data_IF_447441290642
#
_entry.id   IF_447441290642
#
_cell.length_a   1.000
_cell.length_b   1.000
_cell.length_c   1.000
_cell.angle_alpha   90.00
_cell.angle_beta   90.00
_cell.angle_gamma   90.00
#
_symmetry.space_group_name_H-M   'P 1'
#
loop_
_entity.id
_entity.type
_entity.pdbx_description
1 polymer ?
#
# COMPACT_ATOMS: atom_id res chain seq x y z
N UNK A 1 -21.23 21.47 -30.64
CA UNK A 1 -19.94 21.92 -31.03
C UNK A 1 -18.70 22.85 -30.72
N UNK A 2 -19.40 24.30 -30.00
CA UNK A 2 -18.01 24.95 -29.34
C UNK A 2 -17.83 24.57 -27.61
N UNK A 3 -18.84 23.67 -27.17
CA UNK A 3 -18.04 23.64 -26.02
C UNK A 3 -17.02 22.11 -25.91
N UNK A 4 -17.18 21.43 -27.04
CA UNK A 4 -16.58 20.45 -27.12
C UNK A 4 -15.09 20.20 -27.38
N UNK A 5 -15.32 21.70 -28.74
CA UNK A 5 -13.89 21.89 -28.81
C UNK A 5 -13.34 23.40 -28.32
N UNK A 6 -13.63 23.83 -27.09
CA UNK A 6 -13.36 24.51 -25.62
C UNK A 6 -12.78 23.42 -25.01
N UNK A 7 -13.51 22.10 -24.20
CA UNK A 7 -12.91 21.18 -23.65
C UNK A 7 -11.16 20.71 -24.47
N UNK A 8 -11.47 20.08 -25.79
CA UNK A 8 -10.67 19.54 -26.26
C UNK A 8 -9.01 20.86 -26.61
N UNK A 9 -9.33 22.15 -26.23
CA UNK A 9 -8.40 22.86 -26.57
C UNK A 9 -7.91 22.63 -24.74
N UNK A 10 -8.59 23.23 -24.17
CA UNK A 10 -8.49 23.30 -22.10
C UNK A 10 -7.43 21.99 -22.03
N UNK A 11 -7.75 20.80 -22.25
CA UNK A 11 -7.09 19.54 -22.26
C UNK A 11 -5.63 19.59 -23.26
N UNK A 12 -5.64 20.29 -24.34
CA UNK A 12 -4.89 20.18 -24.86
C UNK A 12 -3.63 21.54 -24.60
N UNK A 13 -4.12 22.54 -23.58
CA UNK A 13 -3.67 23.61 -22.54
C UNK A 13 -2.80 23.24 -21.63
N UNK A 14 -3.24 22.10 -21.28
CA UNK A 14 -3.08 21.37 -19.54
C UNK A 14 -1.74 20.24 -20.04
N UNK A 15 -1.50 19.28 -21.04
CA UNK A 15 -1.15 18.17 -21.58
C UNK A 15 0.60 19.12 -21.05
N UNK A 16 1.04 20.28 -21.56
CA UNK A 16 2.39 20.28 -21.55
C UNK A 16 3.14 20.95 -20.37
N UNK A 17 2.20 21.31 -19.19
CA UNK A 17 2.49 21.13 -17.93
C UNK A 17 2.69 20.05 -16.94
N UNK A 18 1.82 18.73 -17.62
CA UNK A 18 1.80 17.88 -17.05
C UNK A 18 3.50 17.02 -17.53
N UNK A 19 3.41 17.03 -18.01
CA UNK A 19 4.70 16.66 -19.30
C UNK A 19 6.20 17.34 -18.35
N UNK A 20 6.22 18.84 -18.29
CA UNK A 20 7.31 19.14 -18.21
C UNK A 20 7.52 18.87 -16.46
N UNK A 21 6.62 18.65 -15.42
CA UNK A 21 6.65 18.21 -14.01
C UNK A 21 6.91 16.82 -14.01
N UNK A 22 6.13 15.95 -14.70
CA UNK A 22 6.88 14.43 -14.91
C UNK A 22 8.28 14.73 -15.01
N UNK A 23 8.62 15.08 -16.14
CA UNK A 23 10.19 15.03 -16.40
C UNK A 23 11.57 16.06 -15.13
N UNK A 24 10.43 16.35 -14.23
CA UNK A 24 11.38 17.13 -13.14
C UNK A 24 11.53 15.81 -12.17
N UNK A 25 10.52 15.60 -11.58
CA UNK A 25 10.26 14.33 -10.85
C UNK A 25 11.32 12.91 -11.20
N UNK A 26 11.41 12.57 -12.80
CA UNK A 26 12.15 11.74 -12.83
C UNK A 26 13.69 12.02 -12.93
N UNK A 27 13.72 13.29 -13.37
CA UNK A 27 15.23 13.86 -13.12
C UNK A 27 15.75 14.28 -11.49
N UNK A 28 14.44 14.40 -10.33
CA UNK A 28 15.18 14.22 -8.90
C UNK A 28 15.15 12.52 -8.92
N UNK A 29 14.52 11.66 -9.19
CA UNK A 29 14.55 10.54 -8.92
C UNK A 29 16.13 9.96 -9.50
N UNK A 30 16.38 10.49 -10.39
CA UNK A 30 17.74 9.51 -11.15
C UNK A 30 18.78 10.52 -10.47
N UNK A 31 19.18 11.71 -9.74
CA UNK A 31 19.81 12.37 -8.92
C UNK A 31 19.83 11.75 -8.20
N UNK A 32 18.62 11.22 -7.40
CA UNK A 32 18.26 10.68 -6.41
C UNK A 32 19.39 8.98 -5.82
N UNK A 33 18.80 8.32 -6.70
CA UNK A 33 19.43 6.98 -7.56
C UNK A 33 21.35 6.98 -7.01
N UNK A 34 21.58 8.54 -8.16
CA UNK A 34 23.03 8.20 -8.42
C UNK A 34 23.68 8.90 -6.88
N UNK A 35 22.92 9.69 -6.05
CA UNK A 35 23.81 10.65 -4.85
C UNK A 35 23.80 9.09 -3.98
N UNK A 36 23.04 7.99 -4.04
CA UNK A 36 22.69 6.82 -3.80
C UNK A 36 23.54 5.94 -3.53
N UNK A 37 24.18 5.66 -4.66
CA UNK A 37 24.73 4.44 -5.48
C UNK A 37 26.44 5.41 -5.04
N UNK A 38 26.68 6.86 -4.72
CA UNK A 38 27.99 7.69 -4.09
C UNK A 38 27.77 7.23 -2.87
N UNK A 39 27.23 6.72 -2.28
CA UNK A 39 26.89 6.66 -0.84
C UNK A 39 26.25 7.73 0.07
N UNK A 40 26.21 9.23 -1.39
CA UNK A 40 25.62 10.49 -0.31
C UNK A 40 23.99 10.13 -0.01
N UNK A 41 24.37 9.22 1.42
CA UNK A 41 22.93 9.04 1.82
C UNK A 41 21.62 10.21 2.02
N UNK A 42 22.48 11.30 2.55
CA UNK A 42 21.83 12.03 2.96
C UNK A 42 21.03 13.32 1.60
N UNK A 43 21.70 13.44 0.90
CA UNK A 43 21.67 14.30 -0.29
C UNK A 43 20.67 13.33 -1.41
N UNK A 44 20.68 12.23 -1.26
CA UNK A 44 19.65 11.17 -1.94
C UNK A 44 18.17 11.39 -1.26
N UNK A 45 18.32 11.55 0.08
CA UNK A 45 16.71 11.69 0.76
C UNK A 45 16.59 13.06 0.65
N UNK A 46 17.16 14.07 0.55
CA UNK A 46 16.77 15.57 -0.06
C UNK A 46 15.71 15.41 -1.11
N UNK A 47 16.66 14.62 -2.20
CA UNK A 47 15.93 14.58 -3.73
C UNK A 47 14.90 13.87 -3.38
N UNK A 48 15.06 12.80 -2.98
CA UNK A 48 13.51 11.63 -2.37
C UNK A 48 12.13 12.77 -1.92
N UNK A 49 12.59 13.12 -0.88
CA UNK A 49 11.83 14.10 -0.01
C UNK A 49 10.69 15.61 -1.12
N UNK A 50 11.52 15.95 -1.89
CA UNK A 50 10.99 17.10 -2.76
C UNK A 50 9.86 16.06 -3.82
N UNK A 51 10.39 15.06 -4.12
CA UNK A 51 9.53 14.33 -4.89
C UNK A 51 8.31 13.91 -4.16
N UNK A 52 8.49 13.65 -2.63
CA UNK A 52 7.30 13.49 -2.03
C UNK A 52 6.50 14.50 -1.58
N UNK A 53 7.16 15.68 -1.48
CA UNK A 53 6.56 17.25 -1.45
C UNK A 53 5.88 17.53 -1.87
N UNK A 54 5.60 17.58 -3.82
CA UNK A 54 5.57 17.39 -4.38
C UNK A 54 4.11 16.13 -5.11
N UNK A 55 3.82 15.57 -3.95
CA UNK A 55 2.71 14.68 -3.70
C UNK A 55 2.99 13.66 -5.17
N UNK A 56 3.94 12.97 -5.25
CA UNK A 56 4.08 11.84 -5.89
C UNK A 56 4.72 10.77 -5.11
N UNK A 57 4.07 9.69 -5.12
CA UNK A 57 4.05 8.55 -3.95
C UNK A 57 3.92 7.15 -5.56
N UNK A 58 5.53 6.67 -5.52
CA UNK A 58 5.44 5.29 -6.01
C UNK A 58 6.47 4.26 -4.96
N UNK A 59 5.78 3.04 -5.36
CA UNK A 59 6.66 1.78 -5.12
C UNK A 59 8.18 2.03 -5.07
N UNK A 60 8.68 1.72 -6.07
CA UNK A 60 10.20 2.49 -6.08
C UNK A 60 10.71 3.53 -5.82
N UNK A 61 9.68 4.43 -5.52
CA UNK A 61 10.60 6.14 -4.48
C UNK A 61 10.74 5.30 -3.12
N UNK A 62 9.31 4.97 -3.00
CA UNK A 62 9.42 4.45 -0.88
C UNK A 62 10.14 3.63 -0.92
N UNK A 63 10.79 2.12 -1.59
CA UNK A 63 12.29 1.49 -1.59
C UNK A 63 13.13 1.59 -1.71
N UNK A 64 13.49 2.73 -2.41
CA UNK A 64 14.76 3.38 -2.34
C UNK A 64 14.92 4.22 -1.04
N UNK A 65 14.00 4.94 -0.74
CA UNK A 65 13.65 5.68 0.63
C UNK A 65 13.76 4.53 1.71
N UNK A 66 13.24 3.46 1.56
CA UNK A 66 13.37 2.60 2.89
C UNK A 66 15.06 1.92 2.57
N UNK A 67 15.97 1.49 1.61
CA UNK A 67 17.10 1.33 0.93
C UNK A 67 18.33 2.10 1.80
N UNK A 68 17.71 3.44 1.60
CA UNK A 68 18.87 4.79 1.91
C UNK A 68 18.57 4.83 3.53
N UNK A 69 17.19 5.12 3.99
CA UNK A 69 17.55 4.48 5.63
C UNK A 69 18.35 3.48 6.22
N UNK A 70 17.89 2.29 5.66
CA UNK A 70 18.65 1.13 6.28
C UNK A 70 20.19 1.10 6.00
N UNK A 71 20.82 1.94 4.99
CA UNK A 71 22.21 2.46 4.80
C UNK A 71 22.49 2.80 5.96
N UNK A 72 21.57 4.03 6.34
CA UNK A 72 22.27 4.97 7.50
C UNK A 72 21.98 4.41 8.55
N UNK A 73 21.49 2.79 8.82
CA UNK A 73 20.95 2.35 10.44
C UNK A 73 19.79 3.02 10.78
N UNK A 74 19.30 3.94 10.04
CA UNK A 74 17.81 4.01 10.70
C UNK A 74 16.53 3.29 10.40
N UNK A 75 16.92 1.99 11.04
CA UNK A 75 16.04 1.06 10.53
C UNK A 75 14.61 1.37 10.92
N UNK A 76 14.11 1.93 12.13
CA UNK A 76 12.47 2.36 11.81
C UNK A 76 12.19 2.94 10.82
N UNK A 77 12.72 3.85 9.84
CA UNK A 77 12.45 4.80 8.75
C UNK A 77 12.54 3.80 7.80
N UNK A 78 13.55 2.86 7.79
CA UNK A 78 13.16 1.74 6.52
C UNK A 78 12.31 1.20 6.80
N UNK A 79 11.94 0.60 7.46
CA UNK A 79 10.56 -0.76 7.85
C UNK A 79 9.14 0.74 7.50
N UNK A 80 9.48 1.77 8.00
CA UNK A 80 8.04 2.63 7.62
C UNK A 80 8.42 2.86 5.99
N UNK A 81 9.28 3.27 5.10
CA UNK A 81 9.11 3.07 4.09
C UNK A 81 8.74 2.02 3.22
N UNK A 82 9.92 0.81 3.32
CA UNK A 82 8.96 -0.35 2.78
C UNK A 82 7.92 -0.71 3.28
N UNK A 83 7.13 -0.40 4.19
CA UNK A 83 5.50 -1.08 4.37
C UNK A 83 4.77 0.52 3.37
N UNK A 84 5.20 1.16 3.17
CA UNK A 84 4.57 2.22 2.11
C UNK A 84 4.71 1.59 1.08
N UNK A 85 6.02 1.50 0.32
CA UNK A 85 6.15 0.83 -0.64
C UNK A 85 5.58 -0.84 -0.73
N UNK A 86 5.44 -2.24 0.33
CA UNK A 86 4.29 -2.85 -0.20
C UNK A 86 3.35 -2.61 -0.10
N UNK A 87 2.41 -1.71 0.31
CA UNK A 87 0.98 -1.36 0.23
C UNK A 87 0.78 -0.81 -1.66
N UNK A 88 1.59 0.00 -2.21
CA UNK A 88 1.86 0.17 -3.23
C UNK A 88 1.59 -0.67 -4.66
N UNK A 89 2.37 -1.60 -3.79
CA UNK A 89 3.37 -3.26 -4.83
C UNK A 89 3.49 -4.05 -4.03
N UNK A 90 2.13 -4.98 -3.43
CA UNK A 90 2.12 -6.01 -2.32
C UNK A 90 3.10 -7.29 -2.96
N UNK A 91 3.11 -7.43 -4.51
CA UNK A 91 3.47 -8.49 -4.53
C UNK A 91 5.49 -8.31 -4.93
N UNK A 92 5.77 -7.16 -4.60
CA UNK A 92 7.00 -7.18 -4.92
C UNK A 92 7.80 -8.03 -4.42
N UNK A 93 8.90 -8.84 -4.58
CA UNK A 93 9.45 -9.96 -3.63
C UNK A 93 10.73 -9.01 -2.75
N UNK A 94 11.71 -8.07 -3.45
CA UNK A 94 12.49 -7.14 -3.19
C UNK A 94 12.38 -6.41 -1.91
N UNK A 95 11.18 -5.73 -1.96
CA UNK A 95 10.48 -5.08 -0.91
C UNK A 95 10.38 -5.94 0.32
N UNK A 96 9.75 -7.38 0.05
CA UNK A 96 9.62 -8.24 1.50
C UNK A 96 10.71 -8.59 1.52
N UNK A 97 12.01 -9.16 1.21
CA UNK A 97 13.09 -9.45 1.73
C UNK A 97 14.05 -8.68 2.05
N UNK A 98 13.77 -6.75 1.86
CA UNK A 98 14.37 -5.81 2.72
C UNK A 98 13.63 -5.73 3.94
N UNK A 99 12.39 -5.53 3.97
CA UNK A 99 11.68 -5.50 5.02
C UNK A 99 11.63 -6.44 5.95
N UNK A 100 11.67 -8.03 5.44
CA UNK A 100 12.63 -8.98 6.46
C UNK A 100 13.78 -8.72 7.23
N UNK A 101 14.78 -8.32 6.20
CA UNK A 101 16.34 -7.72 6.64
C UNK A 101 16.12 -6.93 7.52
N UNK A 102 15.19 -5.81 7.68
CA UNK A 102 14.91 -4.32 8.11
C UNK A 102 14.39 -5.01 9.42
N UNK A 103 13.25 -5.56 9.85
CA UNK A 103 12.93 -6.29 10.96
C UNK A 103 13.95 -7.12 11.61
N UNK A 104 15.01 -7.73 11.16
CA UNK A 104 15.67 -8.37 11.57
C UNK A 104 16.80 -7.59 12.84
N UNK A 105 16.75 -6.42 12.56
CA UNK A 105 17.23 -5.07 13.58
C UNK A 105 16.99 -4.65 14.76
N UNK A 106 15.56 -4.83 14.49
CA UNK A 106 14.90 -4.21 15.65
C UNK A 106 14.86 -4.83 16.55
N UNK A 107 14.41 -4.40 17.83
CA UNK A 107 14.38 -5.04 19.21
C UNK A 107 13.15 -6.09 19.31
N UNK A 108 11.84 -5.63 19.12
CA UNK A 108 11.09 -6.61 19.31
C UNK A 108 10.39 -7.89 18.45
N UNK A 109 10.75 -9.09 18.68
CA UNK A 109 10.51 -9.72 18.08
C UNK A 109 9.21 -10.51 18.22
N UNK A 110 7.82 -10.14 18.04
CA UNK A 110 6.30 -10.10 18.35
C UNK A 110 5.82 -11.50 17.17
N UNK A 111 5.77 -12.48 18.10
CA UNK A 111 5.30 -13.34 17.07
C UNK A 111 3.86 -13.32 16.31
N UNK A 112 3.19 -13.28 15.07
CA UNK A 112 1.61 -13.19 15.27
C UNK A 112 0.58 -14.38 15.43
N UNK A 113 -0.87 -13.89 15.40
CA UNK A 113 -1.32 -14.57 15.69
C UNK A 113 -1.50 -15.63 14.98
N UNK A 114 -1.66 -16.88 14.73
CA UNK A 114 -1.65 -17.48 13.50
C UNK A 114 -3.04 -17.61 13.01
N UNK A 115 -3.14 -17.13 11.48
CA UNK A 115 -4.30 -16.55 10.61
C UNK A 115 -4.46 -18.46 10.72
N UNK A 116 -6.10 -18.38 10.76
CA UNK A 116 -7.07 -19.57 9.99
C UNK A 116 -6.42 -19.55 8.33
N UNK A 117 -6.29 -20.74 8.36
CA UNK A 117 -5.84 -21.28 6.74
C UNK A 117 -6.72 -20.58 5.62
N UNK A 118 -8.24 -20.14 5.67
CA UNK A 118 -8.93 -19.65 4.90
C UNK A 118 -8.80 -18.40 4.44
N UNK A 119 -8.34 -17.58 5.81
CA UNK A 119 -7.72 -16.05 5.92
C UNK A 119 -6.54 -16.05 5.38
N UNK A 120 -5.50 -16.48 5.33
CA UNK A 120 -4.28 -16.71 4.52
C UNK A 120 -4.32 -17.34 3.18
N UNK A 121 -5.38 -17.82 2.86
CA UNK A 121 -5.58 -18.33 1.46
C UNK A 121 -6.28 -17.20 0.54
N UNK A 122 -7.22 -15.96 1.48
CA UNK A 122 -8.05 -15.29 0.96
C UNK A 122 -6.77 -13.96 0.81
N UNK A 123 -5.57 -13.36 1.70
CA UNK A 123 -5.14 -12.91 1.53
C UNK A 123 -3.73 -12.93 0.60
N UNK A 124 -3.66 -14.75 0.57
CA UNK A 124 -2.35 -15.00 -0.80
C UNK A 124 -3.35 -14.29 -1.81
N UNK A 125 -4.22 -14.71 -2.04
CA UNK A 125 -4.81 -14.32 -3.20
C UNK A 125 -5.39 -12.71 -3.80
N UNK A 126 -5.53 -12.13 -2.62
CA UNK A 126 -6.08 -10.40 -2.81
C UNK A 126 -4.42 -9.83 -3.09
N UNK A 127 -3.16 -10.88 -2.56
CA UNK A 127 -1.61 -9.89 -2.55
C UNK A 127 -0.98 -10.55 -3.72
N UNK A 128 -1.81 -11.02 -4.86
CA UNK A 128 -1.06 -11.60 -5.83
C UNK A 128 -1.09 -9.96 -6.71
N UNK A 129 -1.85 -9.20 -6.80
CA UNK A 129 -1.83 -8.54 -7.72
C UNK A 129 -2.44 -7.20 -6.89
N UNK A 130 -1.69 -5.37 -7.38
CA UNK A 130 -2.42 -4.35 -7.14
C UNK A 130 -3.80 -3.87 -7.44
N UNK A 131 -4.50 -2.75 -6.70
CA UNK A 131 -5.83 -2.55 -6.59
C UNK A 131 -6.33 -2.43 -8.04
N UNK A 132 -5.35 -1.79 -8.91
CA UNK A 132 -5.31 -1.36 -10.63
C UNK A 132 -5.33 -2.82 -11.07
N UNK A 133 -4.39 -3.31 -10.69
CA UNK A 133 -4.68 -4.84 -11.97
C UNK A 133 -5.80 -5.32 -11.39
N UNK A 134 -5.86 -5.97 -9.99
CA UNK A 134 -7.74 -5.92 -9.99
C UNK A 134 -8.55 -5.71 -10.77
N UNK A 135 -8.67 -4.25 -10.29
CA UNK A 135 -9.78 -3.39 -11.28
C UNK A 135 -9.56 -3.56 -13.03
N UNK A 136 -8.39 -3.72 -13.06
CA UNK A 136 -8.26 -4.10 -14.89
C UNK A 136 -8.95 -5.52 -14.64
N UNK A 137 -8.47 -6.70 -14.17
CA UNK A 137 -9.03 -7.99 -14.47
C UNK A 137 -10.81 -8.22 -14.33
N UNK A 138 -11.34 -7.08 -13.15
CA UNK A 138 -12.86 -6.80 -13.15
C UNK A 138 -12.95 -6.21 -14.44
N UNK A 139 -12.79 -5.10 -15.37
CA UNK A 139 -13.45 -4.78 -16.11
C UNK A 139 -13.82 -5.62 -16.83
N UNK A 140 -11.89 -6.43 -17.80
CA UNK A 140 -12.02 -7.14 -18.74
C UNK A 140 -13.20 -8.58 -18.33
N UNK A 141 -13.35 -9.32 -17.23
CA UNK A 141 -14.12 -9.93 -17.11
C UNK A 141 -15.59 -10.14 -16.96
N UNK A 142 -16.34 -8.27 -16.81
CA UNK A 142 -17.69 -7.84 -17.25
C UNK A 142 -17.82 -8.11 -18.48
N UNK A 143 -16.90 -7.55 -19.14
CA UNK A 143 -16.81 -7.26 -21.07
C UNK A 143 -17.11 -8.74 -21.47
N UNK A 144 -16.50 -9.78 -21.25
CA UNK A 144 -16.43 -11.18 -21.34
C UNK A 144 -17.77 -11.70 -20.93
N UNK A 145 -18.23 -11.15 -19.66
CA UNK A 145 -19.87 -11.45 -19.15
C UNK A 145 -20.77 -10.89 -20.25
N UNK A 146 -20.34 -9.75 -20.28
CA UNK A 146 -21.37 -8.85 -21.53
C UNK A 146 -21.37 -9.98 -22.93
N UNK A 147 -20.61 -10.34 -23.56
CA UNK A 147 -20.18 -11.15 -24.38
C UNK A 147 -21.01 -12.54 -24.57
N UNK A 148 -20.73 -13.02 -23.23
CA UNK A 148 -21.28 -14.31 -22.98
C UNK A 148 -22.96 -14.26 -23.05
N UNK A 149 -22.88 -13.32 -21.98
CA UNK A 149 -24.83 -12.99 -22.44
C UNK A 149 -25.37 -12.99 -23.51
N UNK A 150 -24.89 -12.01 -24.33
CA UNK A 150 -25.43 -11.90 -25.87
C UNK A 150 -25.09 -13.22 -26.10
N UNK A 151 -24.14 -14.13 -26.37
CA UNK A 151 -24.37 -15.33 -27.18
C UNK A 151 -25.35 -16.69 -25.96
N UNK A 152 -25.66 -16.32 -24.57
CA UNK A 152 -26.34 -17.06 -24.51
C UNK A 152 -27.93 -16.67 -24.98
N UNK A 153 -28.11 -15.53 -24.94
CA UNK A 153 -29.12 -15.18 -25.13
C UNK A 153 -29.84 -15.35 -26.79
N UNK A 154 -28.78 -14.63 -27.78
CA UNK A 154 -28.60 -15.10 -29.19
C UNK A 154 -28.03 -16.13 -30.08
N UNK A 155 -27.95 -16.73 -29.80
CA UNK A 155 -27.49 -17.92 -30.45
C UNK A 155 -28.60 -19.05 -30.35
N UNK A 156 -28.71 -19.51 -32.01
CA UNK A 156 -29.65 -20.29 -32.48
C UNK A 156 -28.59 -21.95 -31.87
N UNK A 157 -27.82 -22.58 -31.90
CA UNK A 157 -27.04 -23.17 -31.80
C UNK A 157 -27.16 -23.80 -30.07
N UNK A 158 -27.45 -24.87 -29.58
CA UNK A 158 -27.38 -25.11 -28.54
C UNK A 158 -26.10 -25.07 -27.76
N UNK A 159 -24.89 -25.48 -28.80
CA UNK A 159 -23.82 -25.73 -28.06
C UNK A 159 -22.89 -23.98 -27.61
N UNK A 160 -23.28 -23.15 -28.70
CA UNK A 160 -23.19 -21.79 -28.00
C UNK A 160 -23.65 -21.25 -26.69
N UNK A 161 -25.24 -21.66 -26.94
CA UNK A 161 -25.80 -21.05 -25.58
C UNK A 161 -25.08 -22.21 -24.65
N UNK A 162 -24.75 -23.28 -24.45
CA UNK A 162 -24.20 -23.73 -22.94
C UNK A 162 -22.97 -23.00 -22.86
N UNK A 163 -21.52 -23.05 -23.90
CA UNK A 163 -21.04 -22.11 -23.70
C UNK A 163 -21.11 -20.63 -23.11
N UNK A 164 -21.59 -19.85 -23.59
CA UNK A 164 -22.41 -18.74 -23.33
C UNK A 164 -22.77 -18.74 -22.15
N UNK A 165 -23.54 -19.89 -21.58
CA UNK A 165 -23.61 -19.92 -20.09
C UNK A 165 -22.81 -20.21 -18.97
N UNK A 166 -21.79 -20.90 -19.41
CA UNK A 166 -20.85 -21.72 -17.96
C UNK A 166 -19.18 -20.39 -18.70
N UNK A 167 -19.16 -19.90 -19.84
CA UNK A 167 -18.57 -18.74 -19.30
C UNK A 167 -18.76 -17.88 -18.78
N UNK A 168 -19.92 -17.21 -19.15
CA UNK A 168 -20.97 -15.88 -17.96
C UNK A 168 -20.66 -16.21 -17.21
N UNK A 169 -21.21 -17.51 -16.61
CA UNK A 169 -20.85 -17.33 -15.10
C UNK A 169 -19.47 -17.57 -14.75
N UNK A 170 -19.00 -17.61 -15.25
CA UNK A 170 -17.65 -18.43 -14.73
C UNK A 170 -16.82 -16.39 -14.68
N UNK A 171 -17.04 -15.63 -15.82
CA UNK A 171 -16.70 -14.31 -16.17
C UNK A 171 -17.47 -13.77 -14.81
N UNK A 172 -18.28 -14.25 -14.42
CA UNK A 172 -19.11 -13.60 -12.94
C UNK A 172 -18.59 -13.38 -12.20
N UNK A 173 -18.66 -14.18 -11.34
CA UNK A 173 -17.82 -15.05 -10.52
C UNK A 173 -16.11 -14.77 -10.30
N UNK A 174 -15.43 -14.36 -11.10
CA UNK A 174 -14.08 -13.79 -11.15
C UNK A 174 -14.49 -12.19 -11.05
N UNK A 175 -15.21 -11.62 -12.20
CA UNK A 175 -15.87 -10.01 -11.47
C UNK A 175 -15.89 -9.85 -10.71
N UNK A 176 -16.81 -10.30 -9.73
CA UNK A 176 -17.25 -10.00 -8.81
C UNK A 176 -15.77 -10.23 -7.60
N UNK A 177 -15.08 -11.31 -7.46
CA UNK A 177 -14.16 -11.38 -6.48
C UNK A 177 -12.95 -10.41 -6.70
N UNK A 178 -12.87 -10.31 -8.30
CA UNK A 178 -11.24 -8.91 -8.33
C UNK A 178 -12.33 -7.67 -8.32
N UNK A 179 -13.59 -7.28 -8.40
CA UNK A 179 -13.61 -6.01 -8.03
C UNK A 179 -13.96 -5.95 -6.13
N UNK A 180 -13.84 -6.91 -5.11
CA UNK A 180 -14.07 -6.89 -4.35
C UNK A 180 -12.44 -6.92 -3.91
N UNK A 181 -11.61 -7.55 -3.92
CA UNK A 181 -10.19 -7.49 -4.24
C UNK A 181 -9.65 -5.94 -4.74
N UNK A 182 -10.03 -5.23 -5.43
CA UNK A 182 -9.52 -3.95 -6.30
C UNK A 182 -9.99 -3.16 -4.68
N UNK A 183 -11.32 -3.34 -4.50
CA UNK A 183 -12.12 -2.18 -3.23
C UNK A 183 -11.31 -2.72 -1.86
N UNK A 184 -10.97 -3.75 -1.57
CA UNK A 184 -10.59 -4.20 -0.36
C UNK A 184 -9.15 -3.37 -0.32
N UNK A 185 -8.06 -3.71 -1.30
CA UNK A 185 -6.92 -3.29 -1.26
C UNK A 185 -6.83 -1.77 -1.71
N UNK A 186 -7.97 -1.27 -1.93
CA UNK A 186 -7.79 0.82 -2.24
C UNK A 186 -8.37 0.93 -1.05
N UNK A 187 -8.80 0.37 -0.22
CA UNK A 187 -9.59 0.81 1.47
C UNK A 187 -8.07 0.64 2.02
N UNK A 188 -7.42 -0.34 1.66
CA UNK A 188 -6.47 -0.53 2.46
C UNK A 188 -5.26 0.65 2.12
N UNK A 189 -4.94 0.42 1.06
CA UNK A 189 -4.11 2.04 0.55
C UNK A 189 -4.52 3.26 0.87
N UNK A 190 -5.56 3.81 1.16
CA UNK A 190 -6.22 4.58 1.84
C UNK A 190 -6.12 4.87 2.94
N UNK A 191 -6.48 4.05 3.68
CA UNK A 191 -6.23 3.85 5.25
C UNK A 191 -5.50 3.98 5.46
N UNK A 192 -4.98 5.11 6.60
CA UNK A 192 -3.81 5.06 7.50
C UNK A 192 -4.60 4.78 9.09
N UNK A 193 -4.34 3.13 9.17
CA UNK A 193 -4.62 2.24 9.96
C UNK A 193 -3.42 1.47 10.49
N UNK A 194 -2.54 1.60 9.85
CA UNK A 194 -0.90 0.86 10.22
C UNK A 194 -0.45 2.20 11.20
N UNK A 195 1.20 1.69 12.15
CA UNK A 195 2.33 2.45 12.28
C UNK A 195 2.93 1.87 12.48
N UNK A 196 4.68 2.74 12.44
CA UNK A 196 5.80 2.25 13.08
C UNK A 196 6.17 2.75 14.38
N UNK A 197 6.33 2.53 15.43
CA UNK A 197 7.05 3.39 16.75
C UNK A 197 8.48 3.77 16.02
N UNK A 198 8.41 4.91 16.34
CA UNK A 198 9.90 5.75 16.05
C UNK A 198 10.66 6.37 16.61
N UNK A 199 9.94 6.03 18.35
CA UNK A 199 10.40 6.23 19.59
C UNK A 199 11.21 5.12 20.04
N UNK A 200 12.43 5.31 20.42
CA UNK A 200 13.42 4.60 21.04
C UNK A 200 12.91 3.35 22.03
N UNK A 201 11.59 4.28 22.95
CA UNK A 201 11.00 3.13 23.81
C UNK A 201 10.04 3.80 24.16
N UNK A 202 8.82 3.21 24.09
CA UNK A 202 6.87 3.78 24.76
C UNK A 202 7.11 2.59 25.21
N UNK A 203 6.39 2.97 26.65
CA UNK A 203 5.58 2.18 27.48
C UNK A 203 4.07 2.35 27.19
N UNK A 204 3.52 1.54 26.73
CA UNK A 204 2.19 1.18 26.32
C UNK A 204 0.57 1.16 27.77
N UNK A 205 0.10 1.86 27.54
CA UNK A 205 -0.45 2.41 29.12
C UNK A 205 -2.23 1.46 28.45
N UNK A 206 -2.82 1.39 29.72
CA UNK A 206 -4.33 0.55 29.40
C UNK A 206 -5.07 1.50 29.16
N UNK A 207 -5.14 2.70 29.30
CA UNK A 207 -6.00 4.08 29.02
C UNK A 207 -4.76 5.54 28.40
N UNK A 208 -5.77 6.32 27.62
CA UNK A 208 -5.30 7.67 27.16
C UNK A 208 -4.44 8.65 28.77
N UNK A 209 -3.76 8.24 28.89
CA UNK A 209 -3.51 8.78 30.33
C UNK A 209 -1.76 8.44 30.95
N UNK A 210 -1.54 9.42 30.63
CA UNK A 210 0.42 8.92 31.10
C UNK A 210 0.94 8.57 32.57
N UNK A 211 -0.43 8.65 33.75
CA UNK A 211 -0.80 7.74 34.89
C UNK A 211 -1.83 7.08 35.03
N UNK A 212 -1.90 6.31 33.61
CA UNK A 212 -2.54 5.19 33.91
C UNK A 212 -2.00 3.67 33.71
N UNK A 213 -2.03 2.49 33.91
CA UNK A 213 -1.14 1.68 34.36
C UNK A 213 -0.54 1.20 33.13
N UNK A 214 0.65 0.33 32.99
CA UNK A 214 1.71 0.29 32.49
C UNK A 214 1.41 -1.39 31.97
N UNK A 215 1.46 -1.49 30.78
CA UNK A 215 1.03 -2.53 30.31
C UNK A 215 1.89 -3.55 29.97
N UNK A 216 2.95 -2.84 28.80
CA UNK A 216 3.92 -3.75 28.14
C UNK A 216 4.90 -2.59 27.53
N UNK A 217 5.87 -2.70 27.42
CA UNK A 217 6.71 -1.82 26.49
C UNK A 217 7.23 -2.33 25.27
N UNK A 218 7.36 -1.34 24.14
CA UNK A 218 7.59 -1.08 22.49
C UNK A 218 8.78 -0.71 22.22
N UNK A 219 9.35 -0.86 21.48
CA UNK A 219 10.75 -0.29 21.02
C UNK A 219 10.54 0.36 19.52
N UNK A 220 11.19 0.93 19.08
CA UNK A 220 11.21 1.89 17.86
C UNK A 220 11.58 0.42 16.45
N UNK A 221 10.66 0.88 15.44
CA UNK A 221 10.55 -0.40 14.46
C UNK A 221 9.40 -0.86 14.28
N UNK A 222 8.44 -1.14 15.63
CA UNK A 222 7.68 -2.27 15.89
C UNK A 222 6.85 -2.19 15.15
N UNK A 223 6.13 -2.66 14.47
CA UNK A 223 4.74 -2.47 13.86
C UNK A 223 3.51 -2.54 14.53
N UNK A 224 2.26 -1.33 14.54
CA UNK A 224 1.21 -1.34 15.07
C UNK A 224 0.16 -1.27 14.20
N UNK A 225 -1.03 -1.85 14.63
CA UNK A 225 -2.31 -0.94 13.72
C UNK A 225 -3.12 -0.69 15.13
N UNK A 226 -3.32 0.61 14.24
CA UNK A 226 -4.42 1.76 14.56
C UNK A 226 -5.59 1.45 14.94
N UNK A 227 -6.17 1.51 15.95
CA UNK A 227 -7.33 0.91 16.60
C UNK A 227 -8.46 2.50 16.58
N UNK A 228 -8.09 3.71 17.41
CA UNK A 228 -8.61 4.45 17.73
C UNK A 228 -7.76 6.00 17.97
N UNK A 229 -8.44 6.73 18.40
CA UNK A 229 -7.35 7.89 18.57
C UNK A 229 -8.41 9.01 19.99
N UNK A 230 -7.25 9.28 20.82
CA UNK A 230 -8.02 10.63 21.48
C UNK A 230 -7.41 10.81 22.82
N UNK A 231 -7.55 12.23 22.93
CA UNK A 231 -6.32 13.21 23.65
C UNK A 231 -4.77 13.05 23.47
N UNK A 232 -4.84 13.26 22.25
CA UNK A 232 -3.34 12.85 21.58
C UNK A 232 -2.23 11.45 22.04
N UNK A 233 -3.31 10.17 22.09
CA UNK A 233 -2.83 8.91 22.26
C UNK A 233 -3.52 7.91 21.51
N UNK A 234 -3.19 7.51 20.70
CA UNK A 234 -2.97 6.79 19.56
C UNK A 234 -3.60 5.05 20.74
N UNK A 235 -4.92 4.23 20.17
CA UNK A 235 -5.06 3.19 20.69
C UNK A 235 -4.07 2.32 19.93
N UNK A 236 -3.34 1.35 20.22
CA UNK A 236 -2.78 0.66 19.48
C UNK A 236 -3.05 -1.55 19.34
N UNK A 237 -2.88 -1.86 18.55
CA UNK A 237 -2.96 -3.58 18.61
C UNK A 237 -1.50 -3.82 17.85
N UNK A 238 -0.93 -4.82 18.82
CA UNK A 238 0.20 -5.34 17.76
C UNK A 238 0.10 -6.90 17.62
N UNK A 239 1.38 -7.60 16.95
CA UNK A 239 1.27 -8.57 15.90
C UNK A 239 0.34 -9.84 17.08
N UNK A 240 0.71 -10.11 18.61
CA UNK A 240 0.15 -10.78 18.95
C UNK A 240 -1.12 -10.60 19.74
N UNK A 241 -2.07 -9.19 19.00
CA UNK A 241 -3.28 -8.96 20.09
C UNK A 241 -3.54 -8.47 20.67
N UNK A 242 -2.79 -8.03 21.55
CA UNK A 242 -2.40 -7.23 23.25
C UNK A 242 -2.42 -5.55 22.20
N UNK A 243 -3.29 -4.98 23.51
CA UNK A 243 -3.89 -4.00 23.19
C UNK A 243 -3.79 -2.63 24.24
N UNK A 244 -3.00 -1.11 23.48
CA UNK A 244 -3.29 -0.09 24.51
C UNK A 244 -3.06 1.07 24.14
N UNK A 245 -2.56 2.00 24.72
CA UNK A 245 -2.54 3.16 24.67
C UNK A 245 -0.73 3.73 24.15
N UNK A 246 -0.34 4.65 23.12
CA UNK A 246 0.87 5.25 23.29
C UNK A 246 0.41 6.54 22.86
N UNK A 247 1.52 7.61 23.21
CA UNK A 247 1.39 8.62 22.80
C UNK A 247 1.69 8.59 21.65
N UNK A 248 0.72 9.76 20.28
CA UNK A 248 0.36 9.66 19.33
C UNK A 248 1.82 10.43 17.93
N UNK A 249 2.68 11.02 18.64
CA UNK A 249 4.13 10.94 18.77
C UNK A 249 5.49 9.89 18.26
N UNK A 250 4.75 9.36 19.05
CA UNK A 250 5.61 7.88 19.41
C UNK A 250 5.53 7.19 18.22
N UNK A 251 4.45 7.26 17.38
CA UNK A 251 4.71 6.34 16.17
C UNK A 251 4.46 7.28 14.60
N UNK A 252 4.62 6.66 13.80
CA UNK A 252 4.27 7.37 12.45
C UNK A 252 3.33 6.66 11.54
N UNK A 253 2.32 6.77 11.75
CA UNK A 253 1.43 6.06 10.65
C UNK A 253 1.29 5.88 8.87
N UNK A 254 0.96 5.35 8.49
CA UNK A 254 0.98 4.89 6.94
C UNK A 254 -0.22 4.65 6.30
#
# INVERSE_FOLDING_TARGET
MKRITLLILLAIALMPRFVAAQESYDAWFEQANAAYNEGNYESALELYNNIVAAEQESAPLFFNMGNTYYKMGTYPMAIYYYEKALKLDPSNADIKTNLEIANLAIADKIDPIPQSFIAKGWNNVKNMFSSDSWATVSIICFALFLVALFLFLRAHRMGLRKVGFFVGILALLVFIFSFIFSMEKRNDAETHNQAIVITPTVTVKSSPNASSVDLFVLHEGTKVALLDEADGWNKVRIANGSEGWLPSDASLAY
#
